data_IF_607559015446
#
_entry.id   IF_607559015446
#
_cell.length_a   1.000
_cell.length_b   1.000
_cell.length_c   1.000
_cell.angle_alpha   90.00
_cell.angle_beta   90.00
_cell.angle_gamma   90.00
#
_symmetry.space_group_name_H-M   'P 1'
#
loop_
_entity.id
_entity.type
_entity.pdbx_description
1 polymer ?
#
# COMPACT_ATOMS: atom_id res chain seq x y z
N UNK A 1 -1.55 -4.64 -1.80
CA UNK A 1 -2.54 -4.11 -3.20
C UNK A 1 -2.97 -5.23 -4.11
N UNK A 2 -3.97 -5.72 -4.51
CA UNK A 2 -4.23 -6.78 -5.34
C UNK A 2 -4.32 -5.85 -6.14
N UNK A 3 -2.69 -6.76 -7.21
CA UNK A 3 -2.90 -5.72 -8.57
C UNK A 3 -3.64 -7.12 -9.55
N UNK A 4 -3.88 -7.80 -9.74
CA UNK A 4 -4.52 -8.52 -10.18
C UNK A 4 -6.40 -8.43 -10.51
N UNK A 5 -6.55 -7.63 -9.98
CA UNK A 5 -8.28 -6.54 -9.81
C UNK A 5 -8.25 -4.95 -10.41
N UNK A 6 -8.89 -4.78 -11.14
CA UNK A 6 -8.78 -3.03 -11.49
C UNK A 6 -9.48 -2.30 -9.54
N UNK A 7 -8.97 -1.20 -9.80
CA UNK A 7 -9.04 -0.33 -8.63
C UNK A 7 -8.10 0.72 -8.27
N UNK A 8 -8.74 1.56 -7.43
CA UNK A 8 -8.07 2.90 -7.13
C UNK A 8 -7.45 3.12 -5.73
N UNK A 9 -6.18 3.85 -6.06
CA UNK A 9 -5.72 4.20 -4.61
C UNK A 9 -4.95 5.27 -4.83
N UNK A 10 -4.89 6.09 -3.86
CA UNK A 10 -3.97 7.75 -3.62
C UNK A 10 -2.42 6.90 -3.13
N UNK A 11 -1.64 7.47 -4.02
CA UNK A 11 -0.26 7.38 -3.54
C UNK A 11 0.83 8.25 -4.47
N UNK A 12 1.96 7.74 -3.81
CA UNK A 12 3.19 9.12 -4.38
C UNK A 12 3.93 8.21 -4.70
N UNK A 13 4.74 8.89 -6.01
CA UNK A 13 5.99 8.20 -6.78
C UNK A 13 7.35 8.85 -6.36
N UNK A 14 7.93 8.22 -6.45
CA UNK A 14 9.37 8.55 -5.65
C UNK A 14 10.17 8.12 -6.94
N UNK A 15 11.00 9.14 -8.09
CA UNK A 15 11.84 8.64 -8.60
C UNK A 15 13.07 8.66 -8.02
N UNK A 16 13.15 7.18 -8.36
CA UNK A 16 14.50 6.30 -7.21
C UNK A 16 15.05 5.30 -8.51
N UNK A 17 16.32 4.88 -8.03
CA UNK A 17 17.08 4.16 -8.63
C UNK A 17 16.87 2.29 -8.35
N UNK A 18 16.79 1.64 -8.97
CA UNK A 18 16.72 0.61 -8.97
C UNK A 18 17.56 -0.53 -7.88
N UNK A 19 18.57 -0.01 -7.25
CA UNK A 19 19.42 -0.25 -6.47
C UNK A 19 18.38 0.23 -5.16
N UNK A 20 17.92 1.79 -5.33
CA UNK A 20 17.50 2.27 -3.94
C UNK A 20 15.78 1.26 -3.72
N UNK A 21 15.52 1.08 -4.58
CA UNK A 21 14.24 0.50 -4.85
C UNK A 21 14.46 -1.51 -4.15
N UNK A 22 15.63 -1.71 -4.64
CA UNK A 22 16.34 -2.85 -3.72
C UNK A 22 16.54 -2.54 -2.64
N UNK A 23 16.73 -2.04 -2.08
CA UNK A 23 17.36 -1.54 -0.84
C UNK A 23 15.86 -1.38 0.21
N UNK A 24 15.10 -0.51 -0.11
CA UNK A 24 13.54 -0.20 0.48
C UNK A 24 12.93 -1.59 0.28
N UNK A 25 13.24 -2.11 -0.62
CA UNK A 25 11.82 -3.38 -0.50
C UNK A 25 12.65 -4.69 0.23
N UNK A 26 14.49 -4.89 0.96
CA UNK A 26 14.84 -5.59 1.77
C UNK A 26 14.19 -5.04 3.42
N UNK A 27 14.66 -3.63 3.52
CA UNK A 27 13.72 -3.00 4.29
C UNK A 27 12.81 -3.24 5.34
N UNK A 28 11.45 -3.12 3.80
CA UNK A 28 10.15 -3.64 4.19
C UNK A 28 10.12 -4.91 4.38
N UNK A 29 11.35 -6.17 4.75
CA UNK A 29 11.46 -6.95 4.82
C UNK A 29 12.32 -7.71 5.91
N UNK A 30 12.10 -6.29 6.92
CA UNK A 30 12.94 -6.42 7.80
C UNK A 30 14.81 -7.31 7.73
N UNK A 31 14.83 -6.81 6.44
CA UNK A 31 16.85 -6.81 6.03
C UNK A 31 16.57 -7.85 5.35
N UNK A 32 15.86 -8.60 4.86
CA UNK A 32 15.76 -10.23 4.37
C UNK A 32 15.01 -9.94 2.79
N UNK A 33 15.13 -10.88 1.96
CA UNK A 33 14.44 -11.04 0.94
C UNK A 33 13.22 -12.12 1.26
N UNK A 34 12.07 -11.58 1.05
CA UNK A 34 11.05 -13.05 1.31
C UNK A 34 10.74 -14.09 0.25
N UNK A 35 10.76 -15.09 0.88
CA UNK A 35 9.91 -16.83 -0.35
C UNK A 35 9.13 -16.20 -1.17
N UNK A 36 8.60 -16.84 -2.14
CA UNK A 36 7.67 -16.70 -2.88
C UNK A 36 5.78 -16.97 -1.87
N UNK A 37 5.97 -17.94 -0.45
CA UNK A 37 5.13 -18.30 0.27
C UNK A 37 5.22 -17.53 1.75
N UNK A 38 5.66 -16.06 1.29
CA UNK A 38 5.98 -15.18 2.88
C UNK A 38 4.48 -14.50 2.77
N UNK A 39 3.58 -14.32 3.80
CA UNK A 39 3.34 -13.01 4.32
C UNK A 39 3.44 -11.85 4.30
N UNK A 40 5.04 -11.53 4.16
CA UNK A 40 5.34 -10.56 3.78
C UNK A 40 5.59 -9.84 2.50
N UNK A 41 6.01 -8.87 1.91
CA UNK A 41 6.13 -8.03 0.63
C UNK A 41 6.89 -8.87 -0.43
N UNK A 42 6.58 -10.26 -1.19
CA UNK A 42 6.99 -11.05 -2.39
C UNK A 42 7.13 -10.74 -3.56
N UNK A 43 6.38 -9.58 -3.63
CA UNK A 43 6.24 -8.98 -5.46
C UNK A 43 6.73 -7.75 -5.32
N UNK A 44 7.74 -7.12 -6.48
CA UNK A 44 7.66 -5.86 -6.83
C UNK A 44 6.31 -5.80 -8.06
N UNK A 45 5.37 -5.01 -7.98
CA UNK A 45 4.53 -4.88 -8.95
C UNK A 45 4.59 -3.42 -9.89
N UNK A 46 4.92 -3.74 -11.29
CA UNK A 46 4.57 -2.99 -12.24
C UNK A 46 2.82 -1.94 -11.96
N UNK A 47 2.42 -0.86 -11.73
CA UNK A 47 1.53 -0.45 -11.40
C UNK A 47 0.91 0.10 -12.99
N UNK A 48 1.71 0.61 -13.76
CA UNK A 48 1.52 2.00 -14.54
C UNK A 48 2.96 2.49 -15.08
N UNK A 49 3.00 3.57 -15.97
CA UNK A 49 4.05 4.52 -16.60
C UNK A 49 3.52 5.64 -16.51
N UNK A 50 4.40 6.72 -15.62
CA UNK A 50 4.61 7.65 -15.14
C UNK A 50 5.57 8.45 -15.98
N UNK A 51 5.15 9.73 -16.62
CA UNK A 51 6.45 9.82 -17.67
C UNK A 51 7.52 9.28 -18.61
N UNK A 52 6.56 8.40 -19.29
CA UNK A 52 7.44 7.04 -20.13
C UNK A 52 8.46 6.45 -18.76
N UNK A 53 8.68 6.24 -17.71
CA UNK A 53 9.06 5.53 -16.51
C UNK A 53 7.99 4.67 -16.17
N UNK A 54 8.05 3.23 -15.48
CA UNK A 54 7.55 1.80 -15.24
C UNK A 54 8.06 2.54 -13.68
N UNK A 55 6.31 2.97 -13.60
CA UNK A 55 5.60 3.07 -12.31
C UNK A 55 6.00 1.12 -11.26
N UNK A 56 6.83 1.35 -9.97
CA UNK A 56 6.40 0.14 -9.18
C UNK A 56 6.05 0.25 -8.29
N UNK A 57 5.79 -0.96 -6.98
CA UNK A 57 5.40 -0.73 -5.95
C UNK A 57 5.78 -1.81 -5.22
N UNK A 58 5.98 -2.65 -4.14
CA UNK A 58 6.27 -3.29 -3.26
C UNK A 58 4.95 -3.89 -2.78
N UNK A 59 4.70 -5.21 -2.88
CA UNK A 59 3.41 -5.98 -2.30
C UNK A 59 3.41 -7.02 -2.34
N UNK A 60 2.45 -7.84 -1.58
CA UNK A 60 2.53 -9.89 -1.48
C UNK A 60 1.74 -10.23 -3.01
N UNK A 61 2.21 -11.43 -3.33
CA UNK A 61 1.76 -12.07 -4.57
C UNK A 61 -0.05 -12.31 -4.25
N UNK A 62 -0.51 -12.45 -2.90
CA UNK A 62 -1.92 -13.13 -2.30
C UNK A 62 -2.09 -12.14 -1.58
N UNK A 63 -3.48 -12.32 -1.87
CA UNK A 63 -4.56 -11.16 -0.85
C UNK A 63 -4.44 -12.29 0.51
N UNK A 64 -3.81 -11.37 1.40
CA UNK A 64 -3.91 -11.57 2.85
C UNK A 64 -4.85 -11.49 3.47
N UNK A 65 -5.62 -12.15 4.66
CA UNK A 65 -6.46 -11.74 5.50
C UNK A 65 -5.89 -10.04 6.25
N UNK A 66 -7.52 -9.46 6.02
CA UNK A 66 -7.27 -8.03 6.52
C UNK A 66 -7.25 -7.85 8.18
N UNK A 67 -5.99 -7.37 8.62
CA UNK A 67 -6.05 -7.13 10.01
C UNK A 67 -6.12 -5.90 9.87
N UNK A 68 -7.27 -5.35 11.05
CA UNK A 68 -7.09 -3.50 11.41
C UNK A 68 -5.47 -2.99 12.11
N UNK A 69 -5.01 -2.07 11.32
CA UNK A 69 -4.25 -1.16 11.23
C UNK A 69 -4.56 -0.35 12.72
N UNK A 70 -3.79 -0.20 13.38
CA UNK A 70 -3.38 0.84 14.67
C UNK A 70 -3.91 2.22 14.12
N UNK A 71 -3.84 2.86 15.31
CA UNK A 71 -4.88 4.32 15.26
C UNK A 71 -3.60 5.28 14.98
N UNK A 72 -2.43 4.89 15.26
CA UNK A 72 -1.22 5.68 14.98
C UNK A 72 -0.69 5.44 13.15
N UNK A 73 -1.03 4.25 13.03
CA UNK A 73 -0.65 3.79 11.51
C UNK A 73 -1.81 4.85 10.45
N UNK A 74 -3.03 4.64 11.19
CA UNK A 74 -4.05 5.48 10.13
C UNK A 74 -3.82 7.60 10.39
N UNK A 75 -3.03 7.64 11.49
CA UNK A 75 -2.73 9.22 11.35
C UNK A 75 -1.68 9.00 10.49
N UNK A 76 -0.71 8.42 10.44
CA UNK A 76 0.27 8.99 9.64
C UNK A 76 -0.22 8.88 7.99
N UNK A 77 -0.97 7.79 7.57
CA UNK A 77 -1.93 7.45 6.51
C UNK A 77 -2.62 9.27 5.96
N UNK A 78 -3.01 9.82 7.02
CA UNK A 78 -3.86 10.93 6.92
C UNK A 78 -3.10 12.09 6.81
N UNK A 79 -2.06 12.04 7.06
CA UNK A 79 -1.15 13.17 7.50
C UNK A 79 -0.17 12.87 6.22
N UNK A 80 -0.04 11.82 5.03
CA UNK A 80 0.90 12.33 4.10
C UNK A 80 -0.41 12.10 3.30
N UNK A 81 -1.72 11.61 3.41
CA UNK A 81 -2.63 12.56 2.47
C UNK A 81 -2.72 13.81 2.10
N UNK A 82 -2.96 14.56 2.98
CA UNK A 82 -2.83 16.00 3.57
C UNK A 82 -1.80 16.97 2.70
N UNK A 83 -0.54 15.85 2.82
CA UNK A 83 0.61 16.94 2.77
C UNK A 83 0.25 16.79 1.08
N UNK A 84 0.18 15.59 0.68
CA UNK A 84 0.51 15.13 -0.84
C UNK A 84 -0.91 15.64 -1.36
N UNK A 85 -1.63 16.07 -0.97
CA UNK A 85 -3.44 15.91 -1.78
C UNK A 85 -3.62 17.40 -1.14
N UNK A 86 -3.44 18.86 -0.91
CA UNK A 86 -4.06 19.64 -0.43
C UNK A 86 -5.24 19.82 -0.76
N UNK A 87 -5.89 20.02 -1.93
CA UNK A 87 -7.32 19.82 -2.73
C UNK A 87 -8.54 18.56 -1.98
N UNK A 88 -7.71 18.13 -1.22
CA UNK A 88 -8.81 16.83 -0.60
C UNK A 88 -9.05 17.12 0.99
N UNK A 89 -10.36 17.10 0.56
CA UNK A 89 -10.98 17.50 1.63
C UNK A 89 -10.85 16.66 2.71
N UNK A 90 -10.74 17.21 4.38
CA UNK A 90 -10.74 16.43 5.58
C UNK A 90 -11.25 15.01 5.83
N UNK A 91 -12.84 15.31 5.71
CA UNK A 91 -13.63 14.29 6.02
C UNK A 91 -13.75 12.79 4.68
N UNK A 92 -13.24 13.31 3.51
CA UNK A 92 -12.88 12.00 2.83
C UNK A 92 -11.78 11.71 2.77
N UNK A 93 -10.31 12.35 3.29
CA UNK A 93 -9.43 11.86 3.46
C UNK A 93 -9.95 10.54 4.86
N UNK A 94 -10.28 10.96 5.93
CA UNK A 94 -10.67 10.38 6.79
C UNK A 94 -11.48 9.55 6.56
N UNK A 95 -12.52 9.42 5.83
CA UNK A 95 -13.34 8.14 5.39
C UNK A 95 -12.64 7.33 4.46
N UNK A 96 -11.77 7.76 3.43
CA UNK A 96 -10.79 6.91 2.59
C UNK A 96 -9.73 5.73 3.41
N UNK A 97 -9.21 6.77 4.44
CA UNK A 97 -8.38 5.63 5.47
C UNK A 97 -9.33 4.58 6.10
N UNK A 98 -10.03 5.32 6.74
CA UNK A 98 -10.97 4.47 7.67
C UNK A 98 -11.69 3.39 6.93
N UNK A 99 -12.42 3.23 5.72
CA UNK A 99 -13.00 2.05 4.80
C UNK A 99 -12.37 1.19 4.43
N UNK A 100 -10.58 1.49 4.14
CA UNK A 100 -9.25 0.59 3.55
C UNK A 100 -8.86 -0.16 4.99
N UNK A 101 -8.76 0.24 5.99
CA UNK A 101 -8.47 -0.47 7.29
C UNK A 101 -9.22 -0.39 8.30
N UNK A 102 -10.26 -0.47 8.26
CA UNK A 102 -11.23 -1.17 9.10
C UNK A 102 -11.38 -2.56 8.83
N UNK A 103 -11.85 -3.74 9.72
CA UNK A 103 -12.43 -5.27 9.62
C UNK A 103 -13.50 -4.67 8.75
N UNK A 104 -13.48 -6.20 7.96
CA UNK A 104 -14.77 -6.15 7.10
C UNK A 104 -15.05 -7.47 7.87
N UNK A 105 -16.00 -6.65 9.42
CA UNK A 105 -16.87 -8.10 10.57
C UNK A 105 -17.08 -9.00 9.23
N UNK A 106 -16.44 -10.14 9.82
CA UNK A 106 -17.30 -11.23 9.49
C UNK A 106 -18.97 -11.52 9.27
N UNK A 107 -19.80 -11.00 7.96
CA UNK A 107 -21.01 -11.56 8.57
C UNK A 107 -20.86 -13.13 8.97
N UNK A 108 -20.86 -13.27 10.01
CA UNK A 108 -21.81 -14.33 10.31
C UNK A 108 -22.61 -14.81 9.57
N UNK A 109 -22.58 -15.98 9.03
CA UNK A 109 -23.61 -16.45 8.05
C UNK A 109 -23.51 -18.32 8.79
N UNK A 110 -24.62 -17.89 9.88
CA UNK A 110 -25.43 -19.07 9.77
C UNK A 110 -24.57 -20.58 10.93
#
# INVERSE_FOLDING_TARGET
LDVSNHGHAYGVAYLITEEQLNHIWREENGGFIPGENSNWYNNKAQIGIIEGIPAKTITNLRVLTENKSSREYNQVLMEGLRENYPSLDEELIREYVDTRNKEFGRKSSY
#
